data_IF_594810752090
#
_entry.id   IF_594810752090
#
_cell.length_a   1.000
_cell.length_b   1.000
_cell.length_c   1.000
_cell.angle_alpha   90.00
_cell.angle_beta   90.00
_cell.angle_gamma   90.00
#
_symmetry.space_group_name_H-M   'P 1'
#
loop_
_entity.id
_entity.type
_entity.pdbx_description
1 polymer ?
#
# COMPACT_ATOMS: atom_id res chain seq x y z
N UNK A 1 15.28 -1.94 -2.78
CA UNK A 1 13.83 -1.64 -3.44
C UNK A 1 12.98 -0.77 -2.42
N UNK A 2 12.41 -0.13 -2.75
CA UNK A 2 11.04 0.99 -2.06
C UNK A 2 10.60 2.29 -2.89
N UNK A 3 9.54 2.79 -2.69
CA UNK A 3 8.57 3.74 -3.15
C UNK A 3 8.12 4.58 -2.49
N UNK A 4 7.94 5.92 -3.30
CA UNK A 4 7.90 6.99 -2.52
C UNK A 4 6.43 7.19 -2.24
N UNK A 5 5.42 6.43 -3.14
CA UNK A 5 4.13 5.97 -1.88
C UNK A 5 3.61 4.82 -2.80
N UNK A 6 2.24 4.86 -2.15
CA UNK A 6 1.45 3.12 -2.56
C UNK A 6 -0.12 4.09 -2.85
N UNK A 7 -0.50 4.09 -4.26
CA UNK A 7 -1.84 4.12 -4.33
C UNK A 7 -2.66 3.06 -4.24
N UNK A 8 -4.29 3.45 -3.44
CA UNK A 8 -5.19 2.20 -3.51
C UNK A 8 -6.41 2.81 -2.73
N UNK A 9 -7.09 1.93 -3.87
CA UNK A 9 -9.03 2.31 -3.37
C UNK A 9 -9.29 1.23 -2.67
N UNK A 10 -10.23 1.93 -2.18
CA UNK A 10 -11.22 1.15 -0.96
C UNK A 10 -12.83 1.33 -0.98
N UNK A 11 -13.79 0.14 -0.32
CA UNK A 11 -14.81 0.11 -0.34
C UNK A 11 -15.74 -0.36 1.09
N UNK A 12 -16.61 0.63 1.32
CA UNK A 12 -17.51 -0.31 2.57
C UNK A 12 -17.63 -1.91 2.27
N UNK A 13 -17.91 -1.87 0.84
CA UNK A 13 -18.51 -2.93 0.25
C UNK A 13 -17.80 -3.47 -1.38
N UNK A 14 -16.70 -3.48 -1.65
CA UNK A 14 -16.35 -3.48 -2.94
C UNK A 14 -17.13 -4.61 -3.85
N UNK A 15 -17.96 -5.81 -3.34
CA UNK A 15 -18.60 -6.77 -4.35
C UNK A 15 -19.91 -5.54 -5.30
N UNK A 16 -20.13 -4.67 -4.39
CA UNK A 16 -21.52 -3.56 -5.01
C UNK A 16 -20.97 -2.73 -5.56
N UNK A 17 -19.29 -2.60 -5.68
CA UNK A 17 -19.03 -0.84 -6.01
C UNK A 17 -18.92 -0.66 -7.65
N UNK A 18 -19.51 0.62 -7.57
CA UNK A 18 -19.82 0.68 -9.64
C UNK A 18 -19.00 0.55 -10.50
N UNK A 19 -18.29 0.98 -9.65
CA UNK A 19 -16.62 0.33 -11.17
C UNK A 19 -15.36 -0.09 -10.06
N UNK A 20 -14.34 -1.01 -10.21
CA UNK A 20 -13.10 -1.88 -10.16
C UNK A 20 -13.27 -2.17 -8.64
N UNK A 21 -14.78 -2.90 -8.50
CA UNK A 21 -14.72 -3.53 -6.70
C UNK A 21 -13.84 -4.80 -6.54
N UNK A 22 -13.38 -5.89 -7.43
CA UNK A 22 -12.41 -7.01 -6.97
C UNK A 22 -10.90 -6.60 -6.88
N UNK A 23 -10.90 -4.99 -7.72
CA UNK A 23 -9.29 -4.49 -7.51
C UNK A 23 -9.48 -3.56 -5.80
N UNK A 24 -10.33 -3.29 -5.30
CA UNK A 24 -10.35 -1.96 -3.98
C UNK A 24 -9.97 -3.18 -2.79
N UNK A 25 -9.65 -2.23 -1.97
CA UNK A 25 -9.65 -3.12 -0.29
C UNK A 25 -10.49 -2.93 0.22
N UNK A 26 -11.13 -3.80 0.77
CA UNK A 26 -12.46 -3.60 2.11
C UNK A 26 -11.81 -2.59 2.91
N UNK A 27 -12.75 -1.71 3.10
CA UNK A 27 -12.33 -0.38 4.30
C UNK A 27 -11.87 -1.12 5.85
N UNK A 28 -12.83 -1.87 5.67
CA UNK A 28 -12.47 -2.57 7.59
C UNK A 28 -10.97 -3.23 7.35
N UNK A 29 -10.22 -3.42 6.22
CA UNK A 29 -8.91 -4.24 6.36
C UNK A 29 -7.90 -2.85 6.41
N UNK A 30 -8.13 -1.47 5.75
CA UNK A 30 -7.37 -0.86 5.48
C UNK A 30 -6.66 -0.67 6.50
N UNK A 31 -6.84 -0.13 7.91
CA UNK A 31 -5.89 -0.24 9.04
C UNK A 31 -5.00 -0.82 9.08
N UNK A 32 -5.16 -2.80 8.79
CA UNK A 32 -4.03 -3.77 8.94
C UNK A 32 -2.97 -3.90 7.69
N UNK A 33 -3.73 -2.92 6.38
CA UNK A 33 -2.39 -3.18 5.68
C UNK A 33 -2.02 -2.29 5.51
N UNK A 34 -2.33 -0.86 6.09
CA UNK A 34 -1.43 0.56 6.40
C UNK A 34 -0.50 0.11 7.34
N UNK A 35 -0.76 -0.57 8.63
CA UNK A 35 0.10 -0.94 9.68
C UNK A 35 1.32 -2.04 9.20
N UNK A 36 1.06 -2.56 8.42
CA UNK A 36 1.97 -3.50 7.40
C UNK A 36 2.91 -2.40 6.89
N UNK A 37 2.53 -1.91 5.70
CA UNK A 37 2.91 -1.03 4.70
C UNK A 37 4.01 -0.07 5.48
N UNK A 38 3.67 0.55 7.29
CA UNK A 38 4.22 1.22 7.42
C UNK A 38 5.36 0.73 8.02
N UNK A 39 5.59 -0.74 8.45
CA UNK A 39 5.95 -1.34 9.19
C UNK A 39 7.46 -1.79 7.61
N UNK A 40 6.69 -2.08 6.60
CA UNK A 40 7.69 -2.19 5.27
C UNK A 40 8.73 -1.18 5.21
N UNK A 41 7.88 -0.10 5.06
CA UNK A 41 8.53 1.74 4.57
C UNK A 41 9.84 1.86 5.50
N UNK A 42 9.14 1.90 6.86
CA UNK A 42 10.35 2.23 7.80
C UNK A 42 11.79 0.74 7.26
N UNK A 43 11.54 0.05 7.58
CA UNK A 43 12.37 -0.94 7.11
C UNK A 43 13.15 -0.44 5.78
N UNK A 44 12.76 -0.57 4.94
CA UNK A 44 12.82 -0.49 3.77
C UNK A 44 13.89 1.25 3.20
N UNK A 45 13.36 1.99 4.48
CA UNK A 45 14.39 3.23 3.91
C UNK A 45 15.05 3.25 4.96
N UNK A 46 15.06 2.58 6.38
CA UNK A 46 16.44 2.65 7.38
C UNK A 46 17.77 2.61 6.88
N UNK A 47 17.65 1.86 5.61
CA UNK A 47 19.14 1.78 5.20
C UNK A 47 19.05 2.05 4.00
N UNK A 48 18.86 2.99 3.03
CA UNK A 48 19.10 3.21 1.85
C UNK A 48 20.08 2.92 0.96
N UNK A 49 20.00 2.10 -0.39
CA UNK A 49 21.28 1.87 -1.12
C UNK A 49 21.76 2.65 -1.58
N UNK A 50 22.77 3.35 -1.00
CA UNK A 50 23.45 4.59 -1.97
C UNK A 50 23.75 4.15 -3.34
N UNK A 51 23.37 4.86 -4.04
CA UNK A 51 23.84 4.65 -5.43
C UNK A 51 24.58 3.92 -5.87
N UNK A 52 22.92 2.90 -6.90
CA UNK A 52 23.48 1.84 -7.69
C UNK A 52 23.37 2.32 -9.06
N UNK A 53 24.36 3.61 -9.23
CA UNK A 53 24.14 4.09 -10.60
C UNK A 53 25.31 3.49 -10.98
N UNK A 54 25.74 2.95 -12.38
CA UNK A 54 26.67 2.94 -13.26
C UNK A 54 27.57 4.59 -13.18
#
# INVERSE_FOLDING_TARGET
>A
IGVAAVFMETHQDPDHAPSDGPNMVPIKHLRSVLETLIALDKIAKSRPIENIAP
#
